data_IF_226686054182
#
_entry.id   IF_226686054182
#
_cell.length_a   1.000
_cell.length_b   1.000
_cell.length_c   1.000
_cell.angle_alpha   90.00
_cell.angle_beta   90.00
_cell.angle_gamma   90.00
#
_symmetry.space_group_name_H-M   'P 1'
#
loop_
_entity.id
_entity.type
_entity.pdbx_description
1 polymer ?
#
# COMPACT_ATOMS: atom_id res chain seq x y z
N UNK A 1 15.54 8.54 -10.56
CA UNK A 1 14.37 8.10 -10.62
C UNK A 1 13.05 9.51 -10.39
N UNK A 2 13.15 9.57 -9.37
CA UNK A 2 11.89 10.65 -8.95
C UNK A 2 12.70 12.19 -9.44
N UNK A 3 13.61 12.07 -9.22
CA UNK A 3 14.20 13.55 -9.88
C UNK A 3 14.54 13.71 -11.41
N UNK A 4 14.29 12.66 -12.18
CA UNK A 4 14.66 12.59 -13.45
C UNK A 4 13.16 12.81 -14.04
N UNK A 5 11.82 12.63 -13.52
CA UNK A 5 10.53 12.93 -13.73
C UNK A 5 10.55 14.33 -13.34
N UNK A 6 11.26 14.77 -12.08
CA UNK A 6 10.86 16.08 -11.88
C UNK A 6 11.19 17.09 -13.00
N UNK A 7 11.98 17.14 -13.80
CA UNK A 7 12.53 18.11 -14.66
C UNK A 7 11.39 18.32 -16.03
N UNK A 8 10.75 17.63 -16.14
CA UNK A 8 10.04 17.01 -17.34
C UNK A 8 8.33 17.70 -17.47
N UNK A 9 7.77 18.00 -16.03
CA UNK A 9 6.61 17.87 -16.33
C UNK A 9 6.02 18.72 -14.93
N UNK A 10 6.37 19.19 -14.51
CA UNK A 10 6.08 20.38 -13.39
C UNK A 10 4.93 20.41 -12.70
N UNK A 11 4.01 20.51 -13.97
CA UNK A 11 2.15 20.71 -13.31
C UNK A 11 1.38 19.41 -13.74
N UNK A 12 2.49 18.02 -13.73
CA UNK A 12 1.91 16.56 -13.58
C UNK A 12 2.06 15.56 -12.81
N UNK A 13 3.12 16.27 -11.86
CA UNK A 13 2.93 15.72 -10.08
C UNK A 13 1.83 15.05 -9.66
N UNK A 14 1.29 15.74 -9.17
CA UNK A 14 -0.16 15.30 -8.59
C UNK A 14 -1.08 14.05 -9.14
N UNK A 15 -0.63 13.98 -9.82
CA UNK A 15 -1.07 12.62 -10.77
C UNK A 15 0.30 11.25 -10.86
N UNK A 16 1.40 12.14 -11.16
CA UNK A 16 2.48 11.17 -11.56
C UNK A 16 2.92 10.65 -10.41
N UNK A 17 2.77 11.51 -9.23
CA UNK A 17 3.68 11.25 -8.20
C UNK A 17 3.02 9.96 -7.34
N UNK A 18 1.62 9.56 -7.51
CA UNK A 18 0.87 8.14 -6.97
C UNK A 18 1.36 6.92 -7.26
N UNK A 19 1.75 7.16 -9.16
CA UNK A 19 1.76 6.43 -9.48
C UNK A 19 3.31 5.52 -9.89
N UNK A 20 4.47 6.60 -9.67
CA UNK A 20 5.67 6.62 -9.72
C UNK A 20 5.75 5.71 -8.13
N UNK A 21 5.33 6.47 -7.36
CA UNK A 21 5.23 5.01 -5.74
C UNK A 21 4.79 4.56 -5.67
N UNK A 22 3.59 4.17 -6.20
CA UNK A 22 2.98 2.76 -6.40
C UNK A 22 3.83 1.28 -7.27
N UNK A 23 4.35 1.73 -8.24
CA UNK A 23 4.64 1.06 -9.23
C UNK A 23 6.41 0.40 -8.14
N UNK A 24 6.96 1.17 -7.50
CA UNK A 24 8.19 1.48 -7.02
C UNK A 24 8.08 0.60 -5.86
N UNK A 25 6.60 0.39 -4.85
CA UNK A 25 6.43 -0.69 -3.80
C UNK A 25 5.82 -1.63 -4.35
N UNK A 26 5.43 -1.59 -5.67
CA UNK A 26 4.87 -3.21 -6.37
C UNK A 26 6.62 -3.46 -6.85
N UNK A 27 7.19 -3.35 -6.94
CA UNK A 27 8.47 -3.64 -7.42
C UNK A 27 9.50 -4.52 -6.51
N UNK A 28 9.62 -6.03 -6.80
CA UNK A 28 10.53 -6.85 -5.77
C UNK A 28 12.16 -6.14 -5.72
N UNK A 29 12.57 -6.09 -4.63
CA UNK A 29 14.06 -5.88 -4.26
C UNK A 29 14.57 -7.04 -4.68
N UNK A 30 15.72 -6.86 -5.01
CA UNK A 30 16.55 -7.86 -5.37
C UNK A 30 17.41 -8.99 -4.54
N UNK A 31 17.38 -8.18 -3.34
CA UNK A 31 17.59 -8.75 -2.07
C UNK A 31 17.31 -9.70 -1.04
N UNK A 32 15.67 -9.45 -1.22
CA UNK A 32 14.54 -9.94 -0.52
C UNK A 32 13.73 -10.67 -0.97
N UNK A 33 14.15 -10.60 -2.48
CA UNK A 33 12.79 -11.01 -3.21
C UNK A 33 11.05 -10.80 -3.37
N UNK A 34 11.27 -9.79 -2.30
CA UNK A 34 9.66 -8.90 -2.06
C UNK A 34 9.80 -7.61 -2.27
N UNK A 35 8.55 -7.33 -2.50
CA UNK A 35 8.34 -5.97 -2.87
C UNK A 35 8.01 -5.50 -1.20
N UNK A 36 7.86 -4.16 -1.46
CA UNK A 36 7.41 -3.44 -0.11
C UNK A 36 6.42 -3.61 0.25
N UNK A 37 5.35 -3.59 -0.33
CA UNK A 37 3.65 -4.00 -0.01
C UNK A 37 3.83 -5.44 0.44
N UNK A 38 4.38 -6.47 -0.02
CA UNK A 38 4.32 -7.78 0.68
C UNK A 38 5.00 -8.01 2.10
N UNK A 39 5.74 -6.77 1.75
CA UNK A 39 6.58 -6.57 3.52
C UNK A 39 5.63 -6.40 4.57
N UNK A 40 4.67 -5.08 4.02
CA UNK A 40 3.97 -4.69 4.91
C UNK A 40 2.62 -5.14 5.58
N UNK A 41 1.92 -5.85 4.09
CA UNK A 41 0.54 -6.31 4.08
C UNK A 41 0.25 -8.10 3.55
N UNK A 42 1.69 -8.25 3.50
CA UNK A 42 1.59 -10.06 3.09
C UNK A 42 1.07 -10.16 1.48
N UNK A 43 1.07 -8.90 1.00
CA UNK A 43 0.18 -8.99 -0.45
C UNK A 43 0.93 -8.24 -1.45
N UNK A 44 0.66 -7.96 -2.47
CA UNK A 44 1.05 -6.95 -3.39
C UNK A 44 -0.90 -6.77 -3.94
N UNK A 45 -0.59 -5.16 -3.85
CA UNK A 45 -2.25 -4.87 -4.41
C UNK A 45 -2.59 -4.82 -5.41
N UNK A 46 -3.55 -5.24 -6.22
CA UNK A 46 -3.65 -4.78 -7.72
C UNK A 46 -4.25 -3.45 -8.21
N UNK A 47 -4.84 -2.87 -7.12
CA UNK A 47 -5.10 -1.22 -7.24
C UNK A 47 -4.90 -0.54 -5.82
N UNK A 48 -5.51 0.64 -6.14
CA UNK A 48 -4.55 1.05 -5.13
C UNK A 48 -6.12 1.21 -3.80
N UNK A 49 -7.38 1.29 -4.32
CA UNK A 49 -8.42 0.28 -3.48
C UNK A 49 -8.24 -0.27 -2.68
N UNK A 50 -7.32 -1.57 -2.78
CA UNK A 50 -7.05 -2.44 -2.14
C UNK A 50 -6.13 -2.40 -0.77
N UNK A 51 -5.52 -0.86 -1.18
CA UNK A 51 -4.47 -0.89 0.61
C UNK A 51 -5.50 0.46 1.20
N UNK A 52 -7.08 0.25 1.06
CA UNK A 52 -7.82 0.73 2.06
C UNK A 52 -8.44 0.26 3.25
N UNK A 53 -8.19 0.33 4.19
CA UNK A 53 -8.79 -0.16 5.30
C UNK A 53 -10.47 -0.26 5.80
N UNK A 54 -10.91 -0.97 5.21
CA UNK A 54 -12.28 -0.94 5.21
C UNK A 54 -12.82 -0.91 6.65
N UNK A 55 -14.09 -0.42 6.89
CA UNK A 55 -14.32 -0.24 7.79
C UNK A 55 -15.01 -1.40 8.67
N UNK A 56 -14.14 -2.02 9.73
CA UNK A 56 -15.07 -2.77 10.33
C UNK A 56 -16.80 -3.15 9.93
N UNK A 57 -17.40 -4.00 9.46
CA UNK A 57 -18.43 -4.62 9.38
C UNK A 57 -18.79 -4.44 10.69
N UNK A 58 -19.43 -3.45 10.90
CA UNK A 58 -20.47 -3.91 12.38
C UNK A 58 -21.46 -4.95 12.21
N UNK A 59 -20.47 -6.13 12.27
CA UNK A 59 -21.86 -7.48 12.45
C UNK A 59 -22.11 -7.68 13.59
N UNK A 60 -23.38 -7.12 14.03
CA UNK A 60 -24.20 -7.49 15.21
C UNK A 60 -24.27 -8.55 15.25
N UNK A 61 -23.31 -9.61 15.25
CA UNK A 61 -23.18 -10.84 15.66
C UNK A 61 -22.78 -10.63 17.23
N UNK A 62 -23.57 -10.57 18.20
CA UNK A 62 -23.51 -11.26 19.46
C UNK A 62 -22.31 -12.82 19.39
N UNK A 63 -21.68 -12.54 19.45
CA UNK A 63 -20.89 -13.33 19.92
C UNK A 63 -19.69 -12.85 21.15
N UNK A 64 -19.34 -11.66 21.85
CA UNK A 64 -17.97 -11.58 22.64
C UNK A 64 -16.86 -12.66 22.95
N UNK A 65 -15.83 -12.12 22.62
CA UNK A 65 -14.42 -13.07 23.01
C UNK A 65 -13.54 -12.12 22.56
N UNK A 66 -13.12 -11.32 23.29
CA UNK A 66 -11.19 -11.16 24.15
C UNK A 66 -10.81 -10.80 22.77
N UNK A 67 -10.69 -9.58 22.28
CA UNK A 67 -9.13 -9.21 21.96
C UNK A 67 -8.01 -8.88 23.34
N UNK A 68 -7.84 -10.20 23.36
CA UNK A 68 -6.43 -10.24 24.25
C UNK A 68 -5.66 -9.39 23.48
N UNK A 69 -5.11 -8.01 24.35
CA UNK A 69 -3.73 -7.41 23.90
C UNK A 69 -2.86 -8.26 24.61
N UNK A 70 -2.20 -8.01 23.39
CA UNK A 70 -0.78 -9.07 23.97
C UNK A 70 0.33 -8.40 22.72
N UNK A 71 1.10 -7.46 23.23
CA UNK A 71 2.73 -7.16 23.23
C UNK A 71 2.89 -6.43 21.55
#
# INVERSE_FOLDING_TARGET
MIQSISGEKPKQWDVALPQIEFAFKSMPNCSTKKTPFEVVYTSVPRHTMDLIRLPPSHDVNHNTKEFVECI
#
